data_IF_093121270367
#
_entry.id   IF_093121270367
#
_cell.length_a   1.000
_cell.length_b   1.000
_cell.length_c   1.000
_cell.angle_alpha   90.00
_cell.angle_beta   90.00
_cell.angle_gamma   90.00
#
_symmetry.space_group_name_H-M   'P 1'
#
loop_
_entity.id
_entity.type
_entity.pdbx_description
1 polymer ?
#
# COMPACT_ATOMS: atom_id res chain seq x y z
N UNK A 1 43.81 -15.08 -9.84
CA UNK A 1 43.62 -15.04 -7.75
C UNK A 1 43.22 -13.76 -7.83
N UNK A 2 44.22 -12.37 -8.31
CA UNK A 2 43.85 -11.24 -7.72
C UNK A 2 42.99 -10.57 -8.20
N UNK A 3 42.86 -10.83 -9.59
CA UNK A 3 41.68 -10.31 -10.52
C UNK A 3 40.62 -10.65 -9.80
N UNK A 4 40.33 -12.41 -10.02
CA UNK A 4 39.30 -12.69 -9.73
C UNK A 4 38.40 -12.62 -8.27
N UNK A 5 38.99 -12.03 -7.37
CA UNK A 5 39.09 -11.64 -6.05
C UNK A 5 38.51 -10.28 -6.11
N UNK A 6 38.62 -9.23 -6.73
CA UNK A 6 38.69 -7.79 -6.83
C UNK A 6 37.10 -7.88 -7.58
N UNK A 7 37.15 -8.97 -8.39
CA UNK A 7 35.46 -9.26 -9.07
C UNK A 7 34.51 -9.56 -8.29
N UNK A 8 34.89 -10.33 -7.73
CA UNK A 8 33.75 -11.26 -6.08
C UNK A 8 33.66 -10.22 -5.25
N UNK A 9 34.73 -9.13 -4.94
CA UNK A 9 34.68 -8.24 -4.28
C UNK A 9 34.00 -7.01 -5.03
N UNK A 10 34.04 -6.70 -6.00
CA UNK A 10 32.90 -5.88 -6.57
C UNK A 10 31.35 -6.27 -7.06
N UNK A 11 31.36 -7.64 -7.16
CA UNK A 11 29.89 -8.20 -7.27
C UNK A 11 29.30 -8.21 -6.11
N UNK A 12 29.82 -8.48 -4.29
CA UNK A 12 29.34 -8.61 -3.48
C UNK A 12 29.07 -6.92 -2.93
N UNK A 13 29.94 -5.85 -3.73
CA UNK A 13 29.26 -4.71 -3.49
C UNK A 13 27.61 -3.87 -4.28
N UNK A 14 28.00 -4.28 -5.36
CA UNK A 14 27.23 -4.03 -6.60
C UNK A 14 25.69 -4.68 -5.92
N UNK A 15 26.19 -5.52 -5.51
CA UNK A 15 24.17 -6.35 -4.74
C UNK A 15 24.31 -6.10 -3.47
N UNK A 16 25.12 -5.23 -2.50
CA UNK A 16 24.94 -4.03 -1.92
C UNK A 16 23.68 -2.82 -2.12
N UNK A 17 24.44 -2.35 -3.33
CA UNK A 17 23.85 -0.91 -4.06
C UNK A 17 22.21 -1.16 -3.98
N UNK A 18 22.35 -1.77 -4.98
CA UNK A 18 21.34 -2.73 -5.51
C UNK A 18 19.88 -3.11 -4.51
N UNK A 19 20.67 -3.73 -3.65
CA UNK A 19 19.75 -3.96 -2.29
C UNK A 19 19.03 -2.57 -1.84
N UNK A 20 20.06 -1.91 -1.45
CA UNK A 20 19.76 -0.34 -0.83
C UNK A 20 19.01 0.12 -2.00
N UNK A 21 19.11 0.22 -2.77
CA UNK A 21 18.30 1.20 -3.83
C UNK A 21 16.46 0.10 -4.04
N UNK A 22 16.73 -0.86 -3.53
CA UNK A 22 15.22 -1.37 -3.69
C UNK A 22 15.02 -0.84 -1.87
N UNK A 23 15.97 -1.16 -1.20
CA UNK A 23 14.94 -0.52 -0.15
C UNK A 23 14.51 1.05 -0.21
N UNK A 24 15.52 1.67 -0.67
CA UNK A 24 15.29 3.55 -1.00
C UNK A 24 13.68 3.72 -1.92
N UNK A 25 13.66 2.61 -3.13
CA UNK A 25 12.82 2.89 -4.12
C UNK A 25 11.34 2.50 -3.08
N UNK A 26 11.12 1.59 -2.25
CA UNK A 26 10.19 0.90 -1.15
C UNK A 26 9.62 2.43 -0.13
N UNK A 27 10.87 2.84 0.12
CA UNK A 27 10.53 4.09 1.23
C UNK A 27 9.75 5.74 -0.10
N UNK A 28 10.55 5.70 -1.06
CA UNK A 28 10.06 6.82 -1.60
C UNK A 28 8.50 6.67 -2.49
N UNK A 29 8.15 5.63 -2.90
CA UNK A 29 7.13 5.22 -3.63
C UNK A 29 5.95 5.71 -3.23
N UNK A 30 5.71 5.07 -1.46
CA UNK A 30 4.58 5.59 -0.72
C UNK A 30 4.60 7.35 -0.87
N UNK A 31 5.70 7.82 -0.32
CA UNK A 31 5.60 9.28 -0.33
C UNK A 31 5.37 9.97 -1.85
N UNK A 32 5.36 9.66 -3.05
CA UNK A 32 5.09 10.03 -4.24
C UNK A 32 3.51 9.76 -4.46
N UNK A 33 3.24 8.74 -4.43
CA UNK A 33 1.88 8.02 -4.26
C UNK A 33 0.79 9.15 -3.37
N UNK A 34 1.18 9.22 -2.21
CA UNK A 34 0.43 10.08 -1.16
C UNK A 34 0.46 11.62 -1.72
N UNK A 35 1.71 11.85 -2.36
CA UNK A 35 1.51 13.40 -3.03
C UNK A 35 0.71 13.25 -4.28
N UNK A 36 0.47 12.58 -4.92
CA UNK A 36 0.13 12.69 -6.29
C UNK A 36 -1.40 11.29 -6.28
N UNK A 37 -1.86 11.35 -5.47
CA UNK A 37 -3.34 10.20 -5.19
C UNK A 37 -4.81 10.71 -6.19
N UNK A 38 -4.88 11.74 -6.08
CA UNK A 38 -5.51 12.21 -6.84
C UNK A 38 -6.16 11.73 -8.13
N UNK A 39 -4.74 11.91 -8.62
CA UNK A 39 -4.61 11.54 -10.53
C UNK A 39 -4.89 10.05 -10.53
N UNK A 40 -4.64 9.22 -9.54
CA UNK A 40 -4.64 7.83 -9.45
C UNK A 40 -5.98 7.30 -9.36
N UNK A 41 -6.56 7.90 -7.92
CA UNK A 41 -7.98 7.46 -7.49
C UNK A 41 -8.98 8.11 -8.16
N UNK A 42 -8.80 8.66 -9.54
CA UNK A 42 -10.38 9.45 -9.85
C UNK A 42 -11.51 8.24 -10.35
N UNK A 43 -10.93 7.64 -10.83
CA UNK A 43 -11.80 6.30 -11.32
C UNK A 43 -12.65 5.34 -9.69
N UNK A 44 -11.91 5.59 -8.62
CA UNK A 44 -12.32 5.19 -7.59
C UNK A 44 -12.86 6.01 -6.48
N UNK A 45 -12.56 6.74 -6.03
CA UNK A 45 -12.84 8.12 -4.97
C UNK A 45 -13.34 9.50 -6.13
N UNK A 46 -14.37 9.73 -5.32
CA UNK A 46 -14.68 11.69 -5.19
C UNK A 46 -14.09 12.28 -4.40
N UNK A 47 -13.35 13.07 -4.34
CA UNK A 47 -12.96 14.06 -3.02
C UNK A 47 -11.83 13.20 -2.86
N UNK A 48 -11.28 12.43 -2.93
CA UNK A 48 -10.36 11.35 -2.43
C UNK A 48 -9.31 12.43 -1.04
N UNK A 49 -9.40 12.04 -0.03
CA UNK A 49 -8.41 12.66 1.09
C UNK A 49 -7.71 11.68 1.36
N UNK A 50 -6.30 11.87 1.93
CA UNK A 50 -5.38 11.24 2.60
C UNK A 50 -5.99 11.29 4.18
N UNK A 51 -6.14 9.62 4.83
CA UNK A 51 -6.27 9.79 6.23
C UNK A 51 -5.30 9.67 7.08
N UNK A 52 -5.24 11.06 8.16
CA UNK A 52 -3.61 11.48 8.67
C UNK A 52 -3.75 10.29 9.99
N UNK A 53 -2.12 10.14 9.65
CA UNK A 53 -1.40 9.14 10.75
C UNK A 53 -2.35 8.90 12.03
N UNK A 54 -2.90 10.06 12.41
CA UNK A 54 -2.95 10.67 14.21
C UNK A 54 -4.51 10.17 14.21
N UNK A 55 -5.36 10.00 13.01
CA UNK A 55 -6.88 9.34 12.85
C UNK A 55 -7.10 8.08 12.82
N UNK A 56 -5.94 7.89 11.94
CA UNK A 56 -6.26 6.11 12.20
C UNK A 56 -5.46 5.72 13.17
N UNK A 57 -4.47 5.67 13.52
CA UNK A 57 -4.15 5.58 15.10
C UNK A 57 -5.00 5.50 16.07
N UNK A 58 -6.11 6.69 16.24
CA UNK A 58 -6.91 6.71 17.11
C UNK A 58 -7.96 5.55 16.74
N UNK A 59 -8.38 5.65 15.33
CA UNK A 59 -9.51 4.39 15.22
C UNK A 59 -9.22 3.05 15.48
N UNK A 60 -7.54 2.89 15.46
CA UNK A 60 -6.95 1.41 15.96
C UNK A 60 -7.50 0.99 17.32
N UNK A 61 -6.91 2.64 17.94
CA UNK A 61 -6.78 2.49 19.64
C UNK A 61 -8.21 2.18 20.09
N UNK A 62 -9.13 3.16 19.51
CA UNK A 62 -10.52 2.98 19.49
C UNK A 62 -11.33 1.23 19.80
N UNK A 63 -10.32 0.87 18.38
CA UNK A 63 -11.02 -0.53 17.56
C UNK A 63 -10.15 -1.68 19.33
N UNK A 64 -9.49 -1.29 19.34
CA UNK A 64 -8.95 -2.27 20.26
C UNK A 64 -9.17 -2.36 21.80
N UNK A 65 -9.33 -0.94 22.15
CA UNK A 65 -10.36 -0.84 24.03
C UNK A 65 -11.60 -1.15 23.67
N UNK A 66 -12.38 -1.28 22.39
CA UNK A 66 -13.63 -1.90 22.36
C UNK A 66 -13.19 -3.37 22.33
N UNK A 67 -12.06 -3.75 22.03
CA UNK A 67 -12.20 -5.62 22.20
C UNK A 67 -12.59 -6.18 20.33
N UNK A 68 -12.80 -4.78 19.45
CA UNK A 68 -12.85 -5.25 18.26
C UNK A 68 -11.33 -5.86 16.92
N UNK A 69 -10.14 -5.40 18.06
CA UNK A 69 -8.80 -5.90 17.21
C UNK A 69 -8.22 -6.42 18.46
N UNK A 70 -7.44 -7.44 18.12
CA UNK A 70 -5.99 -7.92 19.20
C UNK A 70 -5.14 -7.18 19.00
N UNK A 71 -4.22 -7.05 19.49
CA UNK A 71 -2.44 -6.77 19.42
C UNK A 71 -2.35 -6.49 18.31
N UNK A 72 -2.12 -8.27 17.40
CA UNK A 72 -1.54 -7.79 16.10
C UNK A 72 -2.19 -7.48 15.56
N UNK A 73 -3.46 -7.56 14.81
CA UNK A 73 -4.25 -7.20 14.50
C UNK A 73 -4.34 -5.50 14.96
N UNK A 74 -4.04 -4.99 15.43
CA UNK A 74 -3.95 -3.73 15.41
C UNK A 74 -2.43 -3.05 15.02
N UNK A 75 -1.50 -3.84 15.54
CA UNK A 75 -0.27 -3.34 14.77
C UNK A 75 -0.31 -3.54 13.07
N UNK A 76 -0.85 -4.59 12.73
CA UNK A 76 -0.89 -5.20 11.42
C UNK A 76 -1.50 -3.36 10.40
N UNK A 77 -2.59 -3.12 11.04
CA UNK A 77 -3.45 -1.97 10.39
C UNK A 77 -2.46 -1.01 10.56
N UNK A 78 -2.02 -0.48 11.43
CA UNK A 78 -1.04 0.39 11.89
C UNK A 78 0.01 0.79 10.78
N UNK A 79 0.53 -0.86 10.04
CA UNK A 79 1.79 -0.47 9.34
C UNK A 79 1.40 -0.10 7.86
N UNK A 80 0.16 -0.12 7.29
CA UNK A 80 -0.62 0.85 6.11
C UNK A 80 0.31 1.17 5.71
N UNK A 81 0.67 1.33 4.41
CA UNK A 81 1.27 2.36 3.27
C UNK A 81 0.68 3.78 3.32
N UNK A 82 -1.14 3.35 3.33
CA UNK A 82 -1.79 4.95 2.90
C UNK A 82 -3.08 3.99 3.08
N UNK A 83 -4.06 5.36 3.51
CA UNK A 83 -5.27 4.89 3.62
C UNK A 83 -5.81 6.50 3.22
N UNK A 84 -6.76 6.35 2.52
CA UNK A 84 -7.70 7.04 1.57
C UNK A 84 -8.96 7.10 2.08
N UNK A 85 -10.01 7.74 2.19
CA UNK A 85 -11.00 8.54 2.28
C UNK A 85 -11.78 9.46 1.03
N UNK A 86 -12.86 8.89 0.77
CA UNK A 86 -13.74 9.51 0.21
C UNK A 86 -15.28 9.68 -0.06
N UNK A 87 -15.44 9.64 -1.18
CA UNK A 87 -16.96 9.06 -1.80
C UNK A 87 -16.84 7.95 -2.65
N UNK A 88 -17.49 6.33 -2.89
CA UNK A 88 -17.18 5.78 -4.13
C UNK A 88 -17.83 6.61 -5.60
N UNK A 89 -17.07 6.19 -6.55
CA UNK A 89 -16.73 6.91 -7.67
C UNK A 89 -18.05 7.02 -8.77
N UNK A 90 -19.36 5.47 -8.44
CA UNK A 90 -20.02 5.41 -8.72
C UNK A 90 -21.69 6.57 -8.41
N UNK A 91 -22.08 6.52 -9.02
CA UNK A 91 -23.72 7.55 -9.10
C UNK A 91 -24.09 7.18 -8.02
N UNK A 92 -24.43 8.44 -6.93
CA UNK A 92 -24.83 8.25 -5.43
C UNK A 92 -23.78 7.86 -4.61
N UNK A 93 -22.73 7.41 -4.88
CA UNK A 93 -21.52 6.52 -4.49
C UNK A 93 -21.19 7.26 -2.70
N UNK A 94 -21.26 6.11 -1.76
CA UNK A 94 -21.78 6.15 -0.13
C UNK A 94 -20.02 7.15 0.42
N UNK A 95 -19.97 7.04 1.33
CA UNK A 95 -18.61 7.18 1.91
C UNK A 95 -17.97 5.78 2.32
N UNK A 96 -16.51 5.70 1.70
CA UNK A 96 -15.81 4.70 1.74
C UNK A 96 -14.03 5.15 2.17
N UNK A 97 -13.52 4.10 2.54
CA UNK A 97 -12.18 4.38 3.36
C UNK A 97 -11.67 3.41 1.86
N UNK A 98 -10.90 3.51 1.69
CA UNK A 98 -9.56 2.81 0.41
C UNK A 98 -8.16 2.46 1.13
N UNK A 99 -7.80 0.90 1.53
CA UNK A 99 -6.73 0.42 2.34
C UNK A 99 -5.94 0.60 0.96
N UNK A 100 -4.47 1.04 1.20
CA UNK A 100 -3.32 0.87 -0.24
C UNK A 100 -2.42 0.36 0.34
N UNK A 101 -2.05 -1.06 0.02
CA UNK A 101 -0.41 -1.68 -0.12
C UNK A 101 0.57 -0.59 -1.26
N UNK A 102 1.72 -0.70 -0.99
CA UNK A 102 2.45 -0.01 -2.22
C UNK A 102 3.45 -0.74 -2.43
N UNK A 103 3.81 -1.02 -3.51
CA UNK A 103 5.32 -1.70 -3.51
C UNK A 103 5.68 -1.38 -4.94
N UNK A 104 7.19 -1.48 -5.23
CA UNK A 104 7.66 -0.75 -6.75
C UNK A 104 6.91 -2.60 -7.71
N UNK A 105 6.74 -3.59 -7.25
CA UNK A 105 6.35 -4.39 -7.89
C UNK A 105 5.38 -5.27 -7.22
N UNK A 106 4.06 -5.83 -7.38
CA UNK A 106 2.91 -6.18 -7.01
C UNK A 106 2.75 -7.66 -7.07
N UNK A 107 3.13 -8.49 -5.57
CA UNK A 107 2.81 -10.02 -5.87
C UNK A 107 1.74 -10.03 -5.27
N UNK A 108 1.67 -11.48 -4.90
CA UNK A 108 0.55 -12.06 -3.82
C UNK A 108 0.76 -11.42 -2.42
N UNK A 109 1.59 -11.72 -1.68
CA UNK A 109 1.63 -10.68 -0.36
C UNK A 109 0.91 -9.56 -0.67
N UNK A 110 1.26 -8.57 -1.55
CA UNK A 110 0.79 -7.48 -1.36
C UNK A 110 -0.87 -7.50 -1.32
N UNK A 111 -1.29 -8.19 -2.04
CA UNK A 111 -3.08 -8.22 -2.15
C UNK A 111 -3.22 -8.67 -0.76
N UNK A 112 -2.54 -9.55 -0.48
CA UNK A 112 -3.08 -10.46 1.11
C UNK A 112 -2.89 -9.31 2.13
N UNK A 113 -2.05 -8.55 2.19
CA UNK A 113 -1.75 -7.90 3.34
C UNK A 113 -2.91 -6.35 2.92
N UNK A 114 -3.08 -6.04 1.81
CA UNK A 114 -3.76 -4.84 1.39
C UNK A 114 -5.54 -5.11 1.63
N UNK A 115 -6.08 -6.66 1.57
CA UNK A 115 -7.07 -7.84 1.68
C UNK A 115 -6.96 -7.59 3.73
N UNK A 116 -6.20 -8.21 4.08
CA UNK A 116 -6.26 -8.34 5.53
C UNK A 116 -6.24 -6.92 6.50
N UNK A 117 -5.95 -5.92 5.65
CA UNK A 117 -5.87 -4.65 6.45
C UNK A 117 -7.21 -3.85 6.27
N UNK A 118 -7.66 -4.15 5.08
CA UNK A 118 -9.25 -3.37 4.44
C UNK A 118 -10.27 -4.10 5.34
N UNK A 119 -10.30 -5.85 5.82
CA UNK A 119 -10.95 -6.36 6.57
C UNK A 119 -11.07 -5.47 8.31
N UNK A 120 -9.84 -5.21 8.80
CA UNK A 120 -9.14 -4.59 9.73
C UNK A 120 -10.11 -3.02 9.56
N UNK A 121 -9.59 -2.62 9.05
CA UNK A 121 -10.33 -1.30 8.91
C UNK A 121 -11.81 -0.99 9.26
N UNK A 122 -12.47 -1.96 8.14
CA UNK A 122 -14.00 -1.92 8.17
C UNK A 122 -14.88 -2.45 9.38
N UNK A 123 -13.79 -3.27 9.82
CA UNK A 123 -14.68 -3.69 11.42
C UNK A 123 -14.37 -2.43 12.00
N UNK A 124 -13.41 -1.95 12.67
CA UNK A 124 -13.09 -0.52 13.71
C UNK A 124 -13.67 0.88 13.35
N UNK A 125 -13.85 0.78 11.62
CA UNK A 125 -14.38 2.60 11.38
C UNK A 125 -16.11 2.17 10.88
N UNK A 126 -16.60 0.67 10.62
CA UNK A 126 -18.33 0.39 10.74
C UNK A 126 -18.51 1.09 9.61
N UNK A 127 -17.78 1.30 8.28
CA UNK A 127 -17.95 2.31 7.20
C UNK A 127 -17.46 1.14 6.31
N UNK A 128 -17.78 0.87 4.69
CA UNK A 128 -16.99 0.16 3.82
C UNK A 128 -15.61 0.94 3.51
N UNK A 129 -15.17 -0.04 3.38
CA UNK A 129 -13.43 -0.49 2.96
C UNK A 129 -13.14 -0.92 1.58
N UNK A 130 -12.20 -0.79 0.94
CA UNK A 130 -12.28 -1.16 -0.52
C UNK A 130 -10.30 -1.37 -0.16
N UNK A 131 -10.17 -2.62 -0.86
CA UNK A 131 -8.55 -2.82 -0.93
C UNK A 131 -8.03 -2.18 -1.92
N UNK A 132 -7.24 -2.25 -1.98
CA UNK A 132 -5.88 -1.80 -3.10
C UNK A 132 -4.47 -1.73 -3.19
N UNK A 133 -3.77 -2.37 -3.96
CA UNK A 133 -2.32 -2.58 -4.45
C UNK A 133 -1.69 -1.58 -5.44
N UNK A 134 -0.72 -1.12 -5.43
CA UNK A 134 -0.24 0.12 -6.10
C UNK A 134 1.17 -0.64 -6.25
N UNK A 135 1.65 -0.17 -7.75
CA UNK A 135 2.90 -0.46 -8.28
C UNK A 135 3.65 -0.05 -9.36
N UNK A 136 4.42 -0.39 -9.94
CA UNK A 136 4.72 0.04 -11.45
C UNK A 136 4.11 -0.96 -12.13
N UNK A 137 4.43 -2.30 -11.79
CA UNK A 137 3.94 -3.51 -12.53
C UNK A 137 3.12 -4.33 -11.47
N UNK A 138 2.39 -5.51 -11.97
CA UNK A 138 1.81 -6.43 -11.31
C UNK A 138 2.45 -7.93 -11.90
N UNK A 139 2.92 -9.06 -10.75
CA UNK A 139 3.56 -10.27 -11.35
C UNK A 139 2.29 -10.89 -11.69
N UNK A 140 2.41 -12.33 -12.21
CA UNK A 140 0.80 -12.97 -13.14
C UNK A 140 0.39 -13.69 -12.00
N UNK A 141 1.00 -14.37 -10.88
CA UNK A 141 0.73 -14.73 -9.50
C UNK A 141 -0.59 -13.84 -8.91
N UNK A 142 0.12 -12.46 -8.83
CA UNK A 142 -0.22 -11.41 -8.09
C UNK A 142 -2.28 -11.11 -8.76
N UNK A 143 -1.87 -10.86 -10.62
CA UNK A 143 -2.99 -10.75 -11.50
C UNK A 143 -4.01 -12.03 -10.97
N UNK A 144 -3.69 -13.56 -10.40
CA UNK A 144 -4.44 -14.34 -10.72
C UNK A 144 -5.30 -14.50 -9.35
N UNK A 145 -4.33 -13.71 -8.29
CA UNK A 145 -4.72 -13.25 -6.76
C UNK A 145 -5.87 -12.20 -6.47
N UNK A 146 -6.01 -11.08 -7.20
CA UNK A 146 -6.62 -9.95 -7.13
C UNK A 146 -7.65 -10.10 -6.68
N UNK A 147 -8.81 -10.54 -7.26
CA UNK A 147 -10.21 -10.91 -7.13
C UNK A 147 -11.28 -9.78 -6.42
N UNK A 148 -11.05 -9.45 -5.29
CA UNK A 148 -12.00 -7.95 -4.92
C UNK A 148 -11.01 -7.15 -4.74
N UNK A 149 -9.80 -7.08 -4.82
CA UNK A 149 -8.41 -6.34 -4.92
C UNK A 149 -7.92 -5.37 -5.73
N UNK A 150 -8.49 -3.63 -5.80
CA UNK A 150 -8.23 -3.30 -7.07
C UNK A 150 -6.46 -2.56 -7.27
N UNK A 151 -6.24 -2.95 -8.66
CA UNK A 151 -4.72 -2.57 -9.21
C UNK A 151 -4.69 -1.46 -9.24
N UNK A 152 -3.95 -0.81 -8.86
CA UNK A 152 -3.55 0.92 -9.58
C UNK A 152 -2.06 0.75 -10.14
N UNK A 153 -2.24 0.96 -11.24
CA UNK A 153 -0.88 1.04 -12.12
C UNK A 153 -0.21 2.73 -11.22
N UNK A 154 1.55 3.11 -10.95
CA UNK A 154 1.96 3.69 -11.24
C UNK A 154 2.48 4.08 -12.14
N UNK A 155 2.66 5.54 -12.98
CA UNK A 155 3.13 5.38 -14.08
C UNK A 155 4.82 5.19 -14.04
N UNK A 156 5.10 5.62 -15.01
CA UNK A 156 6.97 6.08 -15.28
C UNK A 156 7.17 7.05 -14.64
N UNK A 157 6.29 7.91 -15.34
CA UNK A 157 6.37 9.45 -15.31
C UNK A 157 5.96 10.26 -13.72
N UNK A 158 5.79 9.62 -12.85
CA UNK A 158 5.69 10.22 -11.79
C UNK A 158 7.21 9.66 -11.22
N UNK A 159 8.71 9.90 -11.96
CA UNK A 159 9.61 9.56 -11.42
C UNK A 159 10.81 10.47 -11.82
N UNK A 160 9.68 10.69 -13.46
CA UNK A 160 10.54 12.16 -14.41
C UNK A 160 10.68 13.45 -13.49
#
# INVERSE_FOLDING_TARGET
>A
AALTERMQDFERRLERVERDLGRLKGLVLPLVVERRFGGLFRKILRRPRVLPSEELTRLVEDGADAGLLDEREAEQLLLVDLVLEGRDATDGGEPIYVVCEISWGVGISDILRARERAALLERVARRPVRPAVLGTWLTREGEEALADVTYVAVPESFFD
#
